data_IF_310410198139
#
_entry.id   IF_310410198139
#
_cell.length_a   1.000
_cell.length_b   1.000
_cell.length_c   1.000
_cell.angle_alpha   90.00
_cell.angle_beta   90.00
_cell.angle_gamma   90.00
#
_symmetry.space_group_name_H-M   'P 1'
#
loop_
_entity.id
_entity.type
_entity.pdbx_description
1 polymer ?
#
# COMPACT_ATOMS: atom_id res chain seq x y z
N UNK A 1 -45.48 -45.17 2.74
CA UNK A 1 -46.22 -44.19 3.52
C UNK A 1 -46.43 -42.87 3.43
N UNK A 2 -48.19 -42.63 3.95
CA UNK A 2 -48.43 -41.51 3.44
C UNK A 2 -48.36 -40.17 4.33
N UNK A 3 -48.50 -38.97 3.48
CA UNK A 3 -48.36 -37.87 3.67
C UNK A 3 -49.40 -36.74 4.91
N UNK A 4 -49.19 -36.46 5.71
CA UNK A 4 -49.78 -35.53 6.53
C UNK A 4 -49.19 -34.11 7.41
N UNK A 5 -49.60 -33.20 7.53
CA UNK A 5 -49.86 -31.90 7.02
C UNK A 5 -49.06 -31.22 7.67
N UNK A 6 -49.46 -30.02 6.69
CA UNK A 6 -49.18 -28.40 6.74
C UNK A 6 -49.73 -27.69 7.74
N UNK A 7 -49.69 -26.88 8.46
CA UNK A 7 -50.11 -26.00 9.26
C UNK A 7 -49.56 -24.43 8.93
N UNK A 8 -51.03 -23.81 9.00
CA UNK A 8 -50.93 -22.31 8.45
C UNK A 8 -51.41 -21.51 9.82
N UNK A 9 -51.33 -20.00 9.46
CA UNK A 9 -51.88 -19.07 10.60
C UNK A 9 -50.82 -18.30 11.45
N UNK A 10 -50.55 -17.23 11.71
CA UNK A 10 -51.49 -16.63 11.57
C UNK A 10 -51.19 -15.16 11.37
N UNK A 11 -51.55 -13.89 11.00
CA UNK A 11 -51.33 -12.34 10.76
C UNK A 11 -51.89 -11.77 11.83
N UNK A 12 -50.78 -11.00 12.51
CA UNK A 12 -51.27 -9.63 13.08
C UNK A 12 -50.33 -8.34 12.68
N UNK A 13 -51.07 -7.72 12.18
CA UNK A 13 -50.38 -5.90 12.45
C UNK A 13 -50.68 -5.48 13.73
N UNK A 14 -49.83 -4.62 14.13
CA UNK A 14 -50.84 -3.48 14.32
C UNK A 14 -49.42 -2.18 14.86
N UNK A 15 -49.71 -0.86 14.43
CA UNK A 15 -49.31 0.64 14.63
C UNK A 15 -47.64 0.96 15.40
N UNK A 16 -47.35 2.39 14.79
CA UNK A 16 -46.66 3.55 15.11
C UNK A 16 -46.72 3.57 16.09
N UNK A 17 -45.38 4.10 16.42
CA UNK A 17 -45.19 5.18 18.15
C UNK A 17 -44.24 5.80 17.28
N UNK A 18 -44.76 7.12 17.17
CA UNK A 18 -44.10 8.21 16.82
C UNK A 18 -43.45 8.68 18.18
N UNK A 19 -41.64 9.08 18.06
CA UNK A 19 -40.86 9.85 19.07
C UNK A 19 -40.37 10.77 18.60
N UNK A 20 -40.66 12.26 18.12
CA UNK A 20 -39.62 13.21 18.36
C UNK A 20 -38.81 12.99 19.38
N UNK A 21 -37.46 13.22 18.95
CA UNK A 21 -36.63 14.40 20.06
C UNK A 21 -35.86 14.73 19.36
N UNK A 22 -35.52 16.13 20.02
CA UNK A 22 -34.79 17.33 19.63
C UNK A 22 -33.69 17.94 19.44
N UNK A 23 -33.57 18.78 17.98
CA UNK A 23 -32.42 20.15 17.37
C UNK A 23 -32.13 20.94 18.95
N UNK A 24 -30.97 20.59 19.59
CA UNK A 24 -30.20 21.12 19.79
C UNK A 24 -29.69 23.00 18.98
N UNK A 25 -30.17 23.96 19.00
CA UNK A 25 -29.55 24.94 18.10
C UNK A 25 -28.78 26.05 19.38
N UNK A 26 -27.36 26.05 19.09
CA UNK A 26 -26.30 27.24 19.91
C UNK A 26 -24.99 27.13 19.38
N UNK A 27 -25.02 27.94 18.13
CA UNK A 27 -24.27 29.44 18.64
C UNK A 27 -22.84 29.24 18.52
N UNK A 28 -22.38 29.76 17.97
CA UNK A 28 -21.07 31.35 18.10
C UNK A 28 -20.74 30.95 18.93
N UNK A 29 -18.85 30.07 18.72
CA UNK A 29 -17.40 30.85 18.87
C UNK A 29 -16.67 31.31 18.29
N UNK A 30 -16.20 32.54 17.88
CA UNK A 30 -15.03 32.50 17.15
C UNK A 30 -14.22 33.03 18.33
N UNK A 31 -12.87 32.67 18.24
CA UNK A 31 -12.18 33.10 18.88
C UNK A 31 -10.47 32.19 17.95
N UNK A 32 -9.52 32.44 17.05
CA UNK A 32 -9.04 33.87 17.63
C UNK A 32 -7.25 33.26 17.16
N UNK A 33 -6.43 33.87 16.39
CA UNK A 33 -5.27 34.35 16.56
C UNK A 33 -4.54 32.96 17.01
N UNK A 34 -3.59 32.68 16.04
CA UNK A 34 -2.58 31.73 15.74
C UNK A 34 -1.26 32.98 14.63
N UNK A 35 -0.65 33.80 15.49
CA UNK A 35 0.57 35.10 14.86
C UNK A 35 0.91 34.15 13.97
N UNK A 36 2.01 34.61 13.66
CA UNK A 36 2.88 34.51 12.51
C UNK A 36 3.97 34.91 13.51
N UNK A 37 5.26 33.92 13.46
CA UNK A 37 6.74 34.58 14.08
C UNK A 37 7.10 35.71 13.68
N UNK A 38 7.15 37.11 13.86
CA UNK A 38 7.98 37.75 13.74
C UNK A 38 9.04 37.59 13.49
N UNK A 39 9.56 37.65 12.33
CA UNK A 39 11.19 37.99 12.32
C UNK A 39 11.71 39.48 12.58
N UNK A 40 12.12 38.96 13.19
CA UNK A 40 13.25 39.83 14.52
C UNK A 40 14.61 40.50 13.38
N UNK A 41 14.50 41.81 12.99
CA UNK A 41 16.07 42.56 12.50
C UNK A 41 16.82 42.13 13.17
N UNK A 42 17.58 41.38 13.01
CA UNK A 42 19.26 41.22 13.76
C UNK A 42 19.81 42.56 12.67
N UNK A 43 20.28 43.36 13.77
CA UNK A 43 21.12 44.52 13.42
C UNK A 43 22.27 43.87 12.64
N UNK A 44 22.94 44.57 11.31
CA UNK A 44 23.89 43.47 11.12
C UNK A 44 25.24 44.73 11.64
N UNK A 45 26.39 44.00 12.43
CA UNK A 45 27.43 44.74 12.75
C UNK A 45 28.59 44.82 11.92
N UNK A 46 28.85 46.37 12.03
CA UNK A 46 29.83 47.03 11.05
C UNK A 46 30.64 46.56 10.94
N UNK A 47 31.48 46.52 9.93
CA UNK A 47 32.57 45.92 9.13
C UNK A 47 34.07 46.62 9.84
N UNK A 48 34.77 46.01 11.05
CA UNK A 48 36.63 46.72 11.00
C UNK A 48 36.69 46.70 10.36
N UNK A 49 37.71 47.48 9.47
CA UNK A 49 38.58 47.63 8.76
C UNK A 49 39.88 47.24 9.47
N UNK A 50 40.64 45.74 9.28
CA UNK A 50 42.58 45.94 8.93
C UNK A 50 42.71 45.12 8.90
N UNK A 51 42.72 44.19 7.85
CA UNK A 51 44.17 42.92 7.99
C UNK A 51 45.12 43.10 6.60
N UNK A 52 46.41 43.40 6.61
CA UNK A 52 47.46 43.89 5.56
C UNK A 52 47.36 42.52 5.21
N UNK A 53 47.22 42.24 3.47
CA UNK A 53 47.53 41.59 3.02
C UNK A 53 49.02 41.80 2.68
N UNK A 54 49.58 40.90 2.46
CA UNK A 54 50.95 40.64 2.22
C UNK A 54 50.90 40.15 0.62
N UNK A 55 51.83 40.52 -0.18
CA UNK A 55 52.12 40.34 -1.89
C UNK A 55 52.45 39.01 -1.53
N UNK A 56 51.22 38.16 -1.83
CA UNK A 56 51.80 36.51 -2.50
C UNK A 56 51.92 36.97 -4.19
N UNK A 57 53.37 36.88 -4.15
CA UNK A 57 54.10 36.05 -5.74
C UNK A 57 52.79 36.24 -6.49
N UNK A 58 53.05 36.68 -7.56
CA UNK A 58 51.94 36.26 -8.87
C UNK A 58 52.21 34.95 -9.61
N UNK A 59 53.69 34.47 -9.39
CA UNK A 59 53.59 32.89 -9.59
C UNK A 59 52.77 32.02 -8.40
N UNK A 60 52.91 32.03 -7.41
CA UNK A 60 52.10 31.32 -6.63
C UNK A 60 50.48 31.13 -6.54
N UNK A 61 49.79 32.36 -6.86
CA UNK A 61 48.42 32.51 -7.70
C UNK A 61 48.01 31.13 -9.08
N UNK A 62 49.09 31.83 -9.99
CA UNK A 62 49.16 30.54 -11.14
C UNK A 62 49.24 29.46 -10.37
N UNK A 63 49.98 29.11 -9.52
CA UNK A 63 50.12 27.36 -9.51
C UNK A 63 48.80 27.15 -8.66
N UNK A 64 48.08 28.05 -7.87
CA UNK A 64 47.10 27.23 -7.19
C UNK A 64 45.84 26.99 -8.05
N UNK A 65 45.78 28.56 -9.09
CA UNK A 65 44.55 27.61 -10.00
C UNK A 65 44.81 26.80 -10.89
N UNK A 66 45.80 26.24 -11.52
CA UNK A 66 46.20 25.47 -11.88
C UNK A 66 45.72 23.72 -11.54
N UNK A 67 46.37 23.62 -10.05
CA UNK A 67 46.06 22.67 -9.35
C UNK A 67 44.26 22.28 -9.03
N UNK A 68 43.90 24.06 -8.73
CA UNK A 68 42.32 24.00 -8.44
C UNK A 68 41.37 23.24 -9.99
N UNK A 69 42.26 23.65 -11.19
CA UNK A 69 41.83 23.19 -12.61
C UNK A 69 41.89 22.15 -12.76
N UNK A 70 43.04 21.77 -12.34
CA UNK A 70 43.28 19.56 -12.48
C UNK A 70 42.72 19.20 -11.08
N UNK A 71 42.58 19.81 -10.23
CA UNK A 71 41.47 18.75 -9.61
C UNK A 71 40.17 18.84 -9.47
N UNK A 72 39.44 20.07 -10.13
CA UNK A 72 38.31 20.42 -10.65
C UNK A 72 37.99 19.08 -11.57
N UNK A 73 38.82 19.31 -13.02
CA UNK A 73 39.39 17.93 -13.86
C UNK A 73 39.51 16.91 -13.46
N UNK A 74 39.95 16.12 -12.01
CA UNK A 74 40.05 15.05 -11.84
C UNK A 74 38.57 14.73 -10.54
N UNK A 75 38.16 15.63 -10.45
CA UNK A 75 36.51 14.91 -9.57
C UNK A 75 35.50 15.31 -11.04
N UNK A 76 35.54 15.72 -12.14
CA UNK A 76 34.52 15.67 -13.13
C UNK A 76 35.00 14.20 -13.71
N UNK A 77 35.84 13.81 -13.87
CA UNK A 77 36.57 11.98 -14.46
C UNK A 77 35.99 11.18 -13.43
N UNK A 78 36.18 11.50 -12.17
CA UNK A 78 35.75 10.35 -11.27
C UNK A 78 34.15 10.05 -11.35
N UNK A 79 33.27 10.80 -11.35
CA UNK A 79 31.72 11.23 -11.38
C UNK A 79 31.32 10.35 -13.06
N UNK A 80 32.33 9.61 -13.46
CA UNK A 80 31.06 9.22 -15.04
C UNK A 80 31.63 7.43 -14.39
N UNK A 81 30.60 7.36 -13.02
CA UNK A 81 29.64 5.93 -13.38
C UNK A 81 28.78 5.96 -14.57
N UNK A 82 28.97 5.20 -15.05
CA UNK A 82 27.50 5.13 -15.79
C UNK A 82 26.47 4.97 -15.02
N UNK A 83 25.55 5.98 -15.25
CA UNK A 83 23.99 5.41 -14.47
C UNK A 83 23.37 4.63 -14.29
N UNK A 84 23.10 3.30 -13.17
CA UNK A 84 22.77 1.68 -13.88
C UNK A 84 21.73 2.27 -15.03
N UNK A 85 21.65 0.89 -15.96
CA UNK A 85 20.92 0.87 -16.58
C UNK A 85 19.25 1.16 -16.38
N UNK A 86 18.84 2.04 -16.47
CA UNK A 86 17.82 3.00 -16.14
C UNK A 86 16.41 1.69 -16.77
N UNK A 87 15.82 0.87 -15.21
CA UNK A 87 15.59 -0.61 -15.67
C UNK A 87 13.81 0.55 -16.07
N UNK A 88 13.60 0.34 -17.14
CA UNK A 88 11.93 0.69 -17.85
C UNK A 88 11.21 -0.51 -16.98
N UNK A 89 10.19 0.45 -16.44
CA UNK A 89 8.84 -0.76 -15.75
C UNK A 89 8.20 -1.08 -16.85
N UNK A 90 7.49 -2.38 -16.99
CA UNK A 90 6.65 -2.79 -17.34
C UNK A 90 5.56 -2.74 -17.19
N UNK A 91 4.63 -0.97 -17.55
CA UNK A 91 3.41 -1.26 -16.85
C UNK A 91 2.28 -0.25 -17.94
N UNK A 92 1.16 0.23 -17.64
CA UNK A 92 0.78 1.14 -18.52
C UNK A 92 0.71 2.60 -17.58
N UNK A 93 1.02 3.98 -17.95
CA UNK A 93 0.99 5.11 -17.42
C UNK A 93 -0.66 5.11 -16.57
N UNK A 94 -0.39 5.71 -15.57
CA UNK A 94 -1.21 6.31 -14.53
C UNK A 94 -2.71 7.20 -15.52
N UNK A 95 -3.86 6.48 -15.26
CA UNK A 95 -4.91 6.58 -16.15
C UNK A 95 -6.07 7.78 -15.59
N UNK A 96 -5.36 7.60 -14.43
CA UNK A 96 -6.88 8.53 -13.73
C UNK A 96 -5.91 9.93 -12.84
N UNK A 97 -4.92 10.07 -13.34
CA UNK A 97 -4.08 11.47 -12.92
C UNK A 97 -4.83 12.72 -13.01
N UNK A 98 -5.35 13.05 -14.30
CA UNK A 98 -5.89 13.71 -14.53
C UNK A 98 -7.68 13.84 -14.00
N UNK A 99 -8.10 13.31 -13.97
CA UNK A 99 -9.76 13.06 -12.81
C UNK A 99 -9.70 13.47 -11.53
N UNK A 100 -8.31 13.30 -10.53
CA UNK A 100 -8.48 13.19 -9.77
C UNK A 100 -7.28 14.39 -9.21
N UNK A 101 -6.30 15.37 -10.00
CA UNK A 101 -5.67 16.06 -9.84
C UNK A 101 -5.28 16.57 -8.79
N UNK A 102 -6.08 17.17 -7.87
CA UNK A 102 -5.61 17.39 -6.44
C UNK A 102 -5.35 15.77 -5.35
N UNK A 103 -5.57 14.82 -5.51
CA UNK A 103 -4.92 13.24 -4.93
C UNK A 103 -3.74 12.76 -5.21
N UNK A 104 -3.40 12.49 -4.51
CA UNK A 104 -1.97 11.21 -4.99
C UNK A 104 -2.94 10.11 -5.47
N UNK A 105 -2.37 9.96 -6.89
CA UNK A 105 -2.79 8.76 -7.87
C UNK A 105 -1.80 8.40 -8.62
N UNK A 106 -2.18 6.91 -8.80
CA UNK A 106 -1.06 6.09 -9.16
C UNK A 106 -1.12 4.92 -10.06
N UNK A 107 -0.70 3.92 -10.16
CA UNK A 107 -0.60 2.30 -10.46
C UNK A 107 0.04 1.37 -9.93
N UNK A 108 -1.11 0.35 -9.26
CA UNK A 108 -0.70 -0.71 -8.05
C UNK A 108 -0.21 -1.90 -8.92
N UNK A 109 0.51 -2.20 -10.18
CA UNK A 109 0.96 -3.44 -10.69
C UNK A 109 1.77 -4.79 -9.65
N UNK A 110 0.76 -5.55 -9.17
CA UNK A 110 0.94 -6.12 -7.73
C UNK A 110 0.48 -7.65 -8.23
N UNK A 111 1.00 -8.41 -7.31
CA UNK A 111 0.37 -9.63 -6.93
C UNK A 111 -0.33 -9.35 -5.81
N UNK A 112 -1.12 -9.90 -5.46
CA UNK A 112 -2.09 -9.88 -4.27
C UNK A 112 -2.51 -11.43 -4.28
N UNK A 113 -2.32 -11.47 -2.53
CA UNK A 113 -2.95 -13.21 -2.81
C UNK A 113 -2.95 -13.09 -1.21
N UNK A 114 -4.00 -14.21 -0.82
CA UNK A 114 -4.69 -14.79 0.94
C UNK A 114 -3.97 -15.78 0.89
N UNK A 115 -3.24 -16.51 2.26
CA UNK A 115 -2.98 -16.74 2.62
C UNK A 115 -3.60 -17.45 4.00
N UNK A 116 -4.57 -18.51 3.75
CA UNK A 116 -5.40 -18.88 5.05
C UNK A 116 -4.50 -19.31 5.89
N UNK A 117 -4.36 -18.28 7.07
CA UNK A 117 -3.95 -19.07 8.40
C UNK A 117 -4.71 -18.99 9.48
N UNK A 118 -4.13 -19.98 10.58
CA UNK A 118 -5.17 -20.50 11.49
C UNK A 118 -5.60 -19.02 12.46
N UNK A 119 -6.87 -18.87 12.60
CA UNK A 119 -7.40 -17.48 13.26
C UNK A 119 -6.54 -17.26 14.47
N UNK A 120 -6.23 -18.53 15.57
CA UNK A 120 -5.57 -18.46 16.62
C UNK A 120 -3.96 -18.10 16.30
N UNK A 121 -3.09 -18.56 15.13
CA UNK A 121 -2.37 -17.74 14.54
C UNK A 121 -2.53 -16.09 14.58
N UNK A 122 -3.38 -15.89 13.86
CA UNK A 122 -3.83 -14.66 13.21
C UNK A 122 -4.23 -13.52 14.74
N UNK A 123 -4.38 -14.58 16.08
CA UNK A 123 -4.45 -13.53 17.02
C UNK A 123 -3.55 -13.45 17.78
N UNK A 124 -2.51 -14.06 17.41
CA UNK A 124 -1.31 -14.13 18.38
C UNK A 124 -0.20 -13.25 17.80
N UNK A 125 -0.73 -12.65 16.08
CA UNK A 125 0.29 -11.87 15.86
C UNK A 125 -0.39 -10.28 15.70
N UNK A 126 -2.00 -9.86 15.78
CA UNK A 126 -2.57 -9.06 15.71
C UNK A 126 -2.57 -8.15 17.19
N UNK A 127 -1.96 -7.16 17.61
CA UNK A 127 -2.08 -6.66 18.60
C UNK A 127 -3.62 -6.97 19.39
N UNK A 128 -3.55 -7.57 20.61
CA UNK A 128 -4.63 -7.69 21.32
C UNK A 128 -5.66 -6.80 21.42
N UNK A 129 -5.35 -5.46 21.47
CA UNK A 129 -6.67 -4.33 21.32
C UNK A 129 -7.39 -3.71 20.46
N UNK A 130 -6.83 -4.51 19.20
CA UNK A 130 -7.54 -4.77 17.94
C UNK A 130 -8.00 -6.28 17.57
N UNK A 131 -9.59 -6.10 17.90
CA UNK A 131 -10.48 -7.36 17.36
C UNK A 131 -10.28 -7.94 16.23
N UNK A 132 -10.81 -8.93 15.60
CA UNK A 132 -11.03 -9.35 14.16
C UNK A 132 -12.32 -9.45 14.04
N UNK A 133 -13.12 -9.06 13.29
CA UNK A 133 -13.97 -9.01 12.72
C UNK A 133 -14.48 -10.22 11.64
N UNK A 134 -14.16 -11.53 13.02
CA UNK A 134 -14.23 -12.63 12.02
C UNK A 134 -15.57 -12.72 11.28
N UNK A 135 -17.00 -12.17 11.91
CA UNK A 135 -17.77 -12.70 11.33
C UNK A 135 -18.32 -11.90 9.93
N UNK A 136 -17.46 -10.54 9.97
CA UNK A 136 -17.45 -10.20 8.62
C UNK A 136 -17.02 -10.46 7.76
N UNK A 137 -15.68 -11.47 7.59
CA UNK A 137 -14.82 -11.65 6.49
C UNK A 137 -15.22 -13.28 6.21
N UNK A 138 -16.13 -14.19 7.07
CA UNK A 138 -16.56 -15.30 7.07
C UNK A 138 -17.91 -15.17 6.32
N UNK A 139 -18.82 -14.31 6.15
CA UNK A 139 -19.95 -13.75 5.24
C UNK A 139 -19.53 -13.17 4.49
N UNK A 140 -18.43 -12.36 4.47
CA UNK A 140 -18.52 -11.92 3.17
C UNK A 140 -17.48 -13.81 1.95
N UNK A 141 -16.78 -14.05 2.84
CA UNK A 141 -16.48 -15.41 1.80
C UNK A 141 -17.74 -16.43 1.38
N UNK A 142 -18.72 -16.53 2.76
CA UNK A 142 -19.45 -17.13 1.99
C UNK A 142 -20.40 -16.74 0.86
N UNK A 143 -20.72 -15.01 0.96
CA UNK A 143 -21.73 -14.29 0.49
C UNK A 143 -21.32 -14.43 -1.35
N UNK A 144 -19.42 -14.74 -1.44
CA UNK A 144 -18.75 -14.64 -2.72
C UNK A 144 -18.73 -16.11 -3.04
N UNK A 145 -19.27 -17.09 -2.21
CA UNK A 145 -19.15 -18.48 -2.80
C UNK A 145 -18.06 -19.30 -2.56
N UNK A 146 -17.06 -18.85 -1.66
CA UNK A 146 -15.81 -19.52 -1.80
C UNK A 146 -16.19 -20.71 -0.78
N UNK A 147 -15.36 -21.64 -1.69
CA UNK A 147 -15.51 -23.29 -0.90
C UNK A 147 -14.35 -23.22 0.29
N UNK A 148 -15.17 -24.00 1.61
CA UNK A 148 -14.13 -24.01 2.60
C UNK A 148 -12.67 -25.20 2.20
N UNK A 149 -13.01 -25.41 1.09
CA UNK A 149 -11.68 -26.21 0.60
C UNK A 149 -9.94 -25.51 0.32
N UNK A 150 -11.16 -24.30 -0.45
CA UNK A 150 -10.21 -22.95 -0.59
C UNK A 150 -9.66 -21.98 0.79
N UNK A 151 -10.60 -21.87 1.38
CA UNK A 151 -10.66 -20.86 2.83
C UNK A 151 -11.94 -21.66 4.13
N UNK A 152 -10.92 -22.42 4.63
CA UNK A 152 -11.50 -23.06 5.80
C UNK A 152 -11.81 -22.32 6.54
N UNK A 153 -13.12 -22.64 7.81
CA UNK A 153 -13.89 -21.41 8.48
C UNK A 153 -12.61 -20.91 9.90
N UNK A 154 -12.25 -22.04 9.99
CA UNK A 154 -11.22 -21.42 11.54
C UNK A 154 -10.05 -20.61 10.87
N UNK A 155 -9.78 -20.08 9.79
CA UNK A 155 -8.99 -19.76 9.24
C UNK A 155 -8.62 -17.76 9.01
N UNK A 156 -7.75 -17.23 9.09
CA UNK A 156 -8.05 -15.88 9.06
C UNK A 156 -7.25 -15.30 7.76
N UNK A 157 -7.66 -14.42 6.59
CA UNK A 157 -7.53 -14.22 5.43
C UNK A 157 -5.90 -13.24 5.61
N UNK A 158 -5.08 -14.05 5.94
CA UNK A 158 -3.30 -13.14 6.12
C UNK A 158 -3.14 -12.54 4.48
N UNK A 159 -3.24 -11.43 4.29
CA UNK A 159 -3.29 -11.03 2.57
C UNK A 159 -1.38 -11.10 2.70
N UNK A 160 -1.23 -10.77 1.13
CA UNK A 160 0.53 -10.46 0.74
C UNK A 160 0.30 -9.80 -0.16
N UNK A 161 0.84 -8.63 -0.25
CA UNK A 161 0.71 -7.63 -1.52
C UNK A 161 2.68 -7.51 -1.63
N UNK A 162 2.73 -7.65 -3.04
CA UNK A 162 4.15 -7.61 -3.49
C UNK A 162 4.10 -7.20 -5.64
N UNK A 163 4.87 -6.44 -5.80
CA UNK A 163 5.20 -5.68 -6.49
C UNK A 163 5.75 -4.60 -7.10
N UNK A 164 5.17 -3.52 -7.73
CA UNK A 164 5.66 -2.55 -8.17
C UNK A 164 4.51 -1.18 -8.02
N UNK A 165 4.79 -0.19 -7.40
CA UNK A 165 4.05 1.04 -7.40
C UNK A 165 4.36 1.96 -7.98
N UNK A 166 3.63 2.62 -9.30
CA UNK A 166 3.86 3.09 -10.75
C UNK A 166 3.30 4.43 -10.89
N UNK A 167 4.10 5.31 -11.50
CA UNK A 167 3.44 6.64 -12.14
C UNK A 167 2.79 7.18 -11.09
N UNK A 168 3.28 7.66 -9.99
CA UNK A 168 2.84 8.18 -8.61
C UNK A 168 2.71 9.59 -8.99
N UNK A 169 1.48 10.24 -8.59
CA UNK A 169 1.43 11.90 -8.66
C UNK A 169 0.69 12.53 -8.30
N UNK A 170 0.98 13.58 -8.25
CA UNK A 170 -0.72 14.86 -7.37
C UNK A 170 -0.28 16.10 -9.03
N UNK A 171 -1.06 15.83 -9.44
CA UNK A 171 -1.13 16.03 -11.14
C UNK A 171 -1.30 17.53 -10.71
N UNK A 172 -2.05 17.98 -10.10
CA UNK A 172 -2.31 19.25 -10.09
C UNK A 172 -1.24 20.43 -9.75
N UNK A 173 -0.09 20.05 -8.78
CA UNK A 173 0.72 20.44 -8.66
C UNK A 173 1.93 20.05 -9.11
N UNK A 174 1.57 19.21 -10.07
CA UNK A 174 3.77 18.55 -11.25
C UNK A 174 4.04 17.75 -9.92
N UNK A 175 3.56 17.23 -8.65
CA UNK A 175 4.41 16.49 -8.05
C UNK A 175 4.22 15.14 -8.53
N UNK A 176 5.73 14.33 -8.19
CA UNK A 176 5.61 12.54 -8.88
C UNK A 176 6.11 12.43 -7.53
N UNK A 177 6.03 11.33 -7.16
CA UNK A 177 6.91 9.91 -6.61
C UNK A 177 7.77 9.25 -7.65
N UNK A 178 9.10 8.63 -7.37
CA UNK A 178 9.57 7.96 -8.79
C UNK A 178 8.91 6.47 -8.01
N UNK A 179 8.96 5.79 -9.39
CA UNK A 179 8.49 4.31 -8.92
C UNK A 179 9.30 3.70 -8.28
N UNK A 180 8.70 2.54 -7.30
CA UNK A 180 9.22 1.98 -6.51
C UNK A 180 8.92 0.34 -6.55
N UNK A 181 9.38 -0.95 -5.81
CA UNK A 181 8.65 -2.12 -5.57
C UNK A 181 8.50 -2.13 -4.01
N UNK A 182 7.39 -2.75 -3.38
CA UNK A 182 7.32 -3.07 -2.28
C UNK A 182 6.57 -4.50 -2.32
N UNK A 183 7.14 -4.87 -1.16
CA UNK A 183 5.90 -6.01 -0.46
C UNK A 183 5.39 -6.25 1.02
N UNK A 184 4.75 -6.84 1.26
CA UNK A 184 4.08 -6.18 3.03
C UNK A 184 3.15 -7.52 3.07
N UNK A 185 3.13 -7.78 4.49
CA UNK A 185 1.67 -8.74 4.86
C UNK A 185 0.80 -7.40 5.46
N UNK A 186 -0.55 -8.01 5.27
CA UNK A 186 -1.79 -6.98 5.51
C UNK A 186 -2.63 -7.98 6.43
N UNK A 187 -2.52 -7.51 7.17
CA UNK A 187 -4.03 -7.95 8.53
C UNK A 187 -5.44 -7.27 7.89
N UNK A 188 -6.52 -7.48 7.30
CA UNK A 188 -7.87 -6.88 7.14
C UNK A 188 -8.59 -7.34 8.05
N UNK A 189 -10.50 -6.89 7.67
CA UNK A 189 -11.10 -6.86 8.78
C UNK A 189 -10.59 -6.83 10.25
N UNK A 190 -9.51 -6.02 10.43
CA UNK A 190 -9.13 -5.76 12.01
C UNK A 190 -10.27 -4.25 12.39
N UNK A 191 -10.47 -4.93 13.83
CA UNK A 191 -11.66 -3.81 14.27
C UNK A 191 -10.30 -2.95 15.53
N UNK A 192 -10.25 -2.12 14.36
CA UNK A 192 -9.43 -0.83 15.04
C UNK A 192 -10.07 -0.21 16.29
N UNK A 193 -11.25 0.44 15.97
CA UNK A 193 -12.30 1.25 16.46
C UNK A 193 -12.78 0.35 17.94
N UNK A 194 -13.09 -0.66 17.73
CA UNK A 194 -13.52 -1.63 18.96
C UNK A 194 -15.63 -1.25 18.47
N UNK A 195 -15.63 -0.69 17.90
CA UNK A 195 -16.92 -1.04 17.43
C UNK A 195 -18.36 -1.93 16.60
N UNK A 196 -16.73 -3.16 16.48
CA UNK A 196 -17.18 -4.21 15.54
C UNK A 196 -17.74 -4.12 14.20
N UNK A 197 -17.81 -3.61 13.50
CA UNK A 197 -18.27 -3.46 12.34
C UNK A 197 -17.66 -2.60 11.50
N UNK A 198 -16.75 -1.39 11.54
CA UNK A 198 -16.24 -0.72 10.69
C UNK A 198 -14.42 -1.55 10.75
N UNK A 199 -14.20 -2.30 9.12
CA UNK A 199 -13.10 -2.70 8.63
C UNK A 199 -11.91 -2.01 8.48
N UNK A 200 -10.74 -1.79 9.07
CA UNK A 200 -9.25 -1.77 9.06
C UNK A 200 -8.61 -2.99 8.11
N UNK A 201 -6.96 -2.67 8.04
CA UNK A 201 -5.95 -3.23 7.28
C UNK A 201 -4.81 -2.69 8.16
N UNK A 202 -4.53 -3.78 9.17
CA UNK A 202 -3.03 -3.72 9.54
C UNK A 202 -2.05 -3.88 9.07
N UNK A 203 -1.20 -3.01 8.94
CA UNK A 203 0.02 -3.34 7.73
C UNK A 203 1.35 -2.90 8.50
N UNK A 204 1.54 -4.35 9.41
CA UNK A 204 2.95 -3.56 10.20
C UNK A 204 4.02 -3.74 9.79
N UNK A 205 4.60 -3.77 8.94
CA UNK A 205 5.87 -4.52 8.10
C UNK A 205 5.84 -4.29 6.45
N UNK A 206 6.66 -3.66 6.23
CA UNK A 206 7.29 -3.33 4.48
C UNK A 206 8.43 -3.68 3.97
N UNK A 207 8.43 -4.32 3.42
CA UNK A 207 9.71 -4.03 2.39
C UNK A 207 9.81 -2.62 1.27
N UNK A 208 10.72 -2.45 1.00
CA UNK A 208 10.21 -0.74 0.22
C UNK A 208 11.89 -0.42 -0.69
N UNK A 209 11.53 -0.25 -1.66
CA UNK A 209 12.88 0.09 -2.79
C UNK A 209 13.61 0.96 -1.77
N UNK A 210 15.08 0.83 -1.71
CA UNK A 210 15.45 1.51 -0.28
C UNK A 210 15.98 3.18 -1.02
N UNK A 211 15.69 3.12 -2.45
CA UNK A 211 16.63 4.33 -2.72
C UNK A 211 15.12 6.01 -3.32
N UNK A 212 13.94 5.03 -2.78
CA UNK A 212 13.00 6.30 -2.98
C UNK A 212 12.45 6.67 -1.36
N UNK A 213 13.08 7.24 -0.95
CA UNK A 213 13.02 8.10 0.26
C UNK A 213 11.64 8.03 0.68
N UNK A 214 10.68 9.01 -0.06
CA UNK A 214 9.82 9.42 0.02
C UNK A 214 8.33 8.40 0.45
N UNK A 215 8.87 6.93 -0.29
CA UNK A 215 8.17 6.33 -0.27
C UNK A 215 8.50 5.40 1.35
N UNK A 216 9.30 5.22 1.43
CA UNK A 216 9.87 4.92 2.68
C UNK A 216 9.55 5.67 4.16
N UNK A 217 9.27 7.05 4.04
CA UNK A 217 8.95 7.66 4.76
C UNK A 217 7.73 8.27 5.23
N UNK A 218 7.04 8.28 3.84
CA UNK A 218 5.83 7.64 4.10
C UNK A 218 4.73 6.66 4.51
N UNK A 219 5.83 5.55 4.24
CA UNK A 219 5.16 4.39 5.18
C UNK A 219 5.54 4.23 6.54
N UNK A 220 6.56 4.59 6.97
CA UNK A 220 6.84 5.12 8.25
C UNK A 220 6.09 6.02 9.01
N UNK A 221 5.82 7.33 8.56
CA UNK A 221 4.94 8.37 9.18
C UNK A 221 2.93 7.14 9.75
N UNK A 222 2.70 6.46 9.12
CA UNK A 222 1.74 5.29 10.04
C UNK A 222 1.99 4.51 10.90
N UNK A 223 3.48 4.54 11.06
CA UNK A 223 4.15 3.64 12.29
C UNK A 223 4.39 2.35 11.53
N UNK A 224 4.45 1.99 10.21
CA UNK A 224 5.10 0.85 9.52
C UNK A 224 6.71 0.34 9.67
N UNK A 225 6.48 -0.76 10.24
CA UNK A 225 8.10 -0.96 9.43
C UNK A 225 8.77 -1.06 8.73
N UNK A 226 9.70 -0.40 8.52
CA UNK A 226 9.86 -0.49 6.25
C UNK A 226 11.55 -0.84 7.36
N UNK A 227 11.66 -1.90 6.00
CA UNK A 227 12.82 -2.74 5.56
C UNK A 227 13.22 -2.31 4.02
N UNK A 228 14.35 -1.05 3.95
CA UNK A 228 14.18 -0.84 2.99
C UNK A 228 15.30 -2.03 2.37
N UNK A 229 15.29 -2.08 0.60
CA UNK A 229 15.80 -3.69 -0.28
C UNK A 229 16.33 -2.21 -1.46
N UNK A 230 17.77 -2.99 -1.86
CA UNK A 230 18.37 -2.56 -2.61
C UNK A 230 18.10 -4.01 -3.91
N UNK A 231 17.46 -4.79 -3.31
CA UNK A 231 17.69 -6.36 -4.63
C UNK A 231 16.35 -6.32 -3.94
N UNK A 232 15.23 -6.30 -5.75
CA UNK A 232 14.53 -7.21 -5.94
C UNK A 232 14.60 -7.60 -7.04
N UNK A 233 13.92 -8.90 -7.34
CA UNK A 233 13.74 -9.58 -8.60
C UNK A 233 12.90 -10.29 -9.28
N UNK A 234 12.44 -9.69 -10.25
CA UNK A 234 12.92 -8.83 -11.42
C UNK A 234 12.73 -7.46 -10.93
N UNK A 235 13.66 -6.46 -10.98
CA UNK A 235 14.08 -4.72 -10.53
C UNK A 235 13.42 -4.55 -11.83
N UNK A 236 12.37 -3.42 -11.28
CA UNK A 236 11.43 -2.50 -11.77
C UNK A 236 10.59 -2.92 -12.64
N UNK A 237 10.23 -4.44 -12.07
CA UNK A 237 9.05 -5.53 -12.37
C UNK A 237 8.16 -6.36 -11.63
N UNK A 238 6.63 -5.65 -11.43
CA UNK A 238 6.00 -6.70 -10.76
C UNK A 238 6.20 -8.08 -10.33
N UNK A 239 6.42 -8.86 -11.92
CA UNK A 239 6.85 -10.40 -11.56
C UNK A 239 7.24 -10.68 -12.62
N UNK A 240 8.14 -11.24 -12.67
CA UNK A 240 9.06 -11.93 -14.12
C UNK A 240 8.55 -13.52 -14.18
N UNK A 241 7.71 -13.46 -15.63
CA UNK A 241 7.31 -14.53 -16.24
C UNK A 241 8.56 -15.49 -16.55
N UNK A 242 8.29 -16.55 -15.99
CA UNK A 242 9.50 -17.56 -16.24
C UNK A 242 8.93 -18.53 -17.13
N UNK A 243 8.36 -18.25 -18.42
CA UNK A 243 7.84 -19.69 -18.91
C UNK A 243 9.02 -20.67 -19.67
N UNK A 244 8.43 -22.04 -19.74
CA UNK A 244 8.28 -22.98 -20.73
C UNK A 244 7.02 -23.89 -19.94
N UNK A 245 6.91 -23.76 -18.97
CA UNK A 245 6.05 -25.04 -18.22
C UNK A 245 5.10 -24.24 -17.40
N UNK A 246 3.85 -24.03 -17.48
CA UNK A 246 2.49 -24.03 -16.78
C UNK A 246 1.99 -22.34 -16.00
N UNK A 247 3.06 -21.34 -17.20
CA UNK A 247 3.03 -19.97 -16.43
C UNK A 247 2.83 -20.04 -15.51
N UNK A 248 4.33 -20.06 -14.80
CA UNK A 248 4.78 -19.39 -13.42
C UNK A 248 5.18 -17.94 -13.93
N UNK A 249 4.66 -17.04 -12.62
CA UNK A 249 5.23 -15.80 -12.39
C UNK A 249 6.73 -15.81 -11.12
N UNK A 250 7.66 -15.04 -10.53
CA UNK A 250 8.40 -14.94 -9.30
C UNK A 250 8.25 -12.98 -9.33
N UNK A 251 8.43 -13.18 -7.96
CA UNK A 251 8.65 -11.87 -7.04
C UNK A 251 9.89 -12.51 -5.80
N UNK A 252 11.11 -11.43 -5.73
CA UNK A 252 11.87 -11.57 -4.44
C UNK A 252 11.91 -9.98 -3.95
N UNK A 253 12.08 -10.15 -2.86
CA UNK A 253 13.00 -9.02 -2.07
C UNK A 253 13.76 -9.43 -0.72
N UNK A 254 14.93 -8.41 -1.19
CA UNK A 254 16.04 -9.16 0.24
C UNK A 254 16.54 -7.69 0.94
N UNK A 255 16.09 -7.63 1.87
CA UNK A 255 16.46 -6.07 2.48
C UNK A 255 17.91 -6.36 3.56
N UNK A 256 18.78 -5.80 3.54
CA UNK A 256 19.99 -6.02 4.09
C UNK A 256 19.71 -6.13 5.91
N UNK A 257 18.44 -6.27 6.62
CA UNK A 257 18.27 -6.80 7.98
C UNK A 257 17.79 -7.95 8.17
N UNK A 258 18.02 -8.87 6.70
CA UNK A 258 17.65 -10.04 6.59
C UNK A 258 16.26 -10.34 6.76
N UNK A 259 15.01 -9.53 6.27
CA UNK A 259 13.43 -9.42 5.86
C UNK A 259 14.01 -9.96 4.54
N UNK A 260 13.28 -10.49 4.25
CA UNK A 260 13.01 -11.43 3.08
C UNK A 260 11.90 -11.67 2.44
N UNK A 261 11.50 -11.93 1.17
CA UNK A 261 10.06 -12.42 0.55
C UNK A 261 10.24 -13.17 -0.62
N UNK A 262 9.89 -14.30 -1.14
CA UNK A 262 9.60 -14.72 -1.93
C UNK A 262 8.30 -15.35 -2.56
N UNK A 263 7.74 -15.22 -3.74
CA UNK A 263 6.15 -15.50 -3.97
C UNK A 263 6.77 -15.92 -5.12
N UNK A 264 6.25 -17.32 -5.62
CA UNK A 264 6.35 -18.09 -6.53
C UNK A 264 4.84 -18.55 -7.47
N UNK A 265 4.02 -18.14 -8.00
CA UNK A 265 2.42 -18.20 -8.00
C UNK A 265 2.54 -18.79 -9.64
N UNK A 266 1.60 -19.25 -10.32
CA UNK A 266 1.59 -19.89 -11.57
C UNK A 266 -0.37 -19.31 -12.01
N UNK A 267 -0.44 -19.02 -13.54
CA UNK A 267 -1.46 -18.46 -13.78
C UNK A 267 -2.75 -20.21 -13.93
N UNK A 268 -3.65 -19.57 -12.97
CA UNK A 268 -4.85 -20.55 -12.85
C UNK A 268 -6.07 -19.57 -14.10
N UNK A 269 -5.50 -20.16 -15.36
CA UNK A 269 -6.62 -19.96 -17.04
C UNK A 269 -8.01 -20.69 -16.64
N UNK A 270 -8.20 -21.83 -15.61
CA UNK A 270 -9.15 -22.76 -15.72
C UNK A 270 -10.30 -22.01 -14.81
N UNK A 271 -11.71 -22.01 -14.88
CA UNK A 271 -13.22 -20.79 -14.28
C UNK A 271 -13.30 -21.87 -13.03
N UNK A 272 -14.09 -21.69 -12.60
CA UNK A 272 -14.06 -20.32 -11.97
C UNK A 272 -13.03 -20.25 -10.63
N UNK A 273 -12.15 -18.70 -10.37
CA UNK A 273 -10.88 -18.59 -9.44
C UNK A 273 -11.21 -18.62 -8.17
N UNK A 274 -10.46 -19.68 -7.57
CA UNK A 274 -10.76 -19.88 -6.27
C UNK A 274 -11.17 -18.75 -5.15
N UNK A 275 -10.52 -17.49 -5.63
CA UNK A 275 -10.60 -16.41 -4.65
C UNK A 275 -11.30 -15.25 -5.84
N UNK A 276 -12.44 -15.16 -5.60
CA UNK A 276 -13.29 -13.99 -6.72
C UNK A 276 -12.54 -12.55 -6.63
N UNK A 277 -12.37 -11.74 -7.61
CA UNK A 277 -11.52 -10.54 -7.81
C UNK A 277 -12.61 -9.49 -6.39
N UNK A 278 -13.87 -9.28 -6.15
CA UNK A 278 -14.52 -8.48 -5.35
C UNK A 278 -13.96 -9.26 -3.70
N UNK A 279 -13.42 -10.15 -3.84
CA UNK A 279 -13.02 -10.27 -2.23
C UNK A 279 -11.56 -9.14 -1.99
N UNK A 280 -11.12 -9.14 -3.05
CA UNK A 280 -9.91 -8.31 -2.80
C UNK A 280 -10.26 -6.63 -2.83
N UNK A 281 -11.13 -6.58 -3.46
CA UNK A 281 -11.66 -5.14 -3.62
C UNK A 281 -12.13 -4.73 -2.21
N UNK A 282 -12.84 -5.71 -1.16
CA UNK A 282 -13.55 -5.67 -0.39
C UNK A 282 -12.31 -5.58 0.72
N UNK A 283 -10.62 -6.64 0.42
CA UNK A 283 -10.37 -6.33 1.31
C UNK A 283 -9.07 -5.60 1.42
N UNK A 284 -8.88 -4.83 -0.01
CA UNK A 284 -7.86 -3.90 0.03
C UNK A 284 -8.50 -2.43 0.25
N UNK A 285 -9.70 -2.16 0.14
CA UNK A 285 -10.06 -0.71 0.16
C UNK A 285 -10.51 -0.57 1.71
N UNK A 286 -9.81 -1.40 2.72
CA UNK A 286 -10.36 -1.02 3.91
C UNK A 286 -9.10 0.01 4.26
N UNK A 287 -9.55 0.89 5.30
CA UNK A 287 -8.49 2.35 5.82
C UNK A 287 -7.19 1.03 6.44
N UNK A 288 -6.45 1.83 6.03
CA UNK A 288 -4.66 1.00 6.59
C UNK A 288 -4.00 1.90 7.55
N UNK A 289 -3.42 1.34 8.57
CA UNK A 289 -2.96 2.43 9.80
C UNK A 289 -1.37 1.11 9.89
N UNK A 290 -0.73 1.47 11.02
CA UNK A 290 0.32 0.43 11.78
C UNK A 290 -0.03 1.11 13.25
N UNK A 291 0.34 2.23 13.59
CA UNK A 291 0.77 2.49 14.87
C UNK A 291 -1.22 2.91 15.59
N UNK A 292 -2.21 2.92 14.75
CA UNK A 292 -3.42 3.00 15.22
C UNK A 292 -4.02 4.39 15.26
N UNK A 293 -3.02 5.48 14.58
CA UNK A 293 -3.61 6.57 15.29
C UNK A 293 -3.79 7.36 13.62
N UNK A 294 -2.91 7.41 13.12
CA UNK A 294 -2.72 7.97 11.32
C UNK A 294 -3.28 6.62 10.20
N UNK A 295 -4.28 6.95 9.51
CA UNK A 295 -4.60 6.05 8.41
C UNK A 295 -4.59 6.70 7.12
N UNK A 296 -4.37 5.73 6.38
CA UNK A 296 -4.04 6.04 5.23
C UNK A 296 -5.27 5.33 4.55
N UNK A 297 -6.66 5.81 3.42
CA UNK A 297 -7.36 5.60 2.48
C UNK A 297 -6.53 5.29 1.50
N UNK A 298 -5.81 4.62 0.97
CA UNK A 298 -5.96 4.15 -0.67
C UNK A 298 -6.84 3.04 -1.22
N UNK A 299 -7.66 3.89 -2.06
CA UNK A 299 -8.85 3.49 -2.36
C UNK A 299 -8.10 2.71 -4.17
N UNK A 300 -8.99 1.51 -4.36
CA UNK A 300 -8.07 0.78 -6.09
C UNK A 300 -9.53 0.62 -6.35
N UNK A 301 -9.31 0.79 -7.39
CA UNK A 301 -10.21 0.63 -8.44
C UNK A 301 -10.18 -0.46 -9.17
N UNK A 302 -11.08 -1.04 -9.54
CA UNK A 302 -11.03 -2.95 -9.63
C UNK A 302 -12.23 -3.20 -11.17
N UNK A 303 -13.11 -2.19 -11.14
CA UNK A 303 -13.69 -2.70 -12.69
C UNK A 303 -13.28 -1.74 -13.92
N UNK A 304 -12.21 -1.00 -13.87
CA UNK A 304 -11.56 -0.06 -15.27
C UNK A 304 -11.45 -0.86 -16.12
N UNK A 305 -11.57 -0.26 -17.38
CA UNK A 305 -11.12 -1.09 -18.82
C UNK A 305 -10.18 -1.31 -19.27
N UNK A 306 -9.00 -0.57 -17.91
CA UNK A 306 -7.31 -0.54 -18.36
C UNK A 306 -7.12 -2.11 -17.84
N UNK A 307 -7.90 -2.81 -16.89
CA UNK A 307 -7.88 -4.27 -16.62
C UNK A 307 -8.32 -5.49 -18.23
N UNK A 308 -8.80 -4.81 -19.01
CA UNK A 308 -9.96 -5.75 -19.92
C UNK A 308 -9.27 -5.56 -20.90
N UNK A 309 -8.88 -4.64 -21.13
CA UNK A 309 -8.96 -3.54 -22.64
C UNK A 309 -7.60 -3.39 -23.44
N UNK A 310 -6.50 -3.44 -23.13
CA UNK A 310 -5.38 -2.45 -23.07
C UNK A 310 -4.75 -3.58 -24.25
N UNK A 311 -4.88 -4.36 -25.21
CA UNK A 311 -5.13 -5.80 -25.71
C UNK A 311 -3.56 -5.98 -25.51
N UNK A 312 -3.08 -6.18 -24.18
CA UNK A 312 -1.38 -6.83 -23.74
C UNK A 312 -1.99 -7.33 -23.16
N UNK A 313 -1.71 -8.61 -22.95
CA UNK A 313 -2.42 -9.53 -22.13
C UNK A 313 -1.78 -10.29 -21.30
N UNK A 314 -0.23 -9.72 -20.95
CA UNK A 314 0.53 -9.50 -20.43
C UNK A 314 0.25 -8.63 -19.02
N UNK A 315 -0.91 -7.32 -19.10
CA UNK A 315 -1.14 -6.56 -18.55
C UNK A 315 -2.81 -6.37 -17.49
N UNK A 316 -3.06 -8.09 -18.59
CA UNK A 316 -4.76 -8.30 -17.72
C UNK A 316 -4.41 -8.89 -16.58
N UNK A 317 -5.72 -9.05 -15.81
CA UNK A 317 -5.76 -9.33 -15.07
C UNK A 317 -5.55 -10.93 -14.51
N UNK A 318 -4.70 -11.92 -14.03
CA UNK A 318 -4.72 -12.99 -14.14
C UNK A 318 -5.14 -13.58 -12.88
N UNK A 319 -5.88 -15.03 -12.33
CA UNK A 319 -6.10 -15.52 -11.52
C UNK A 319 -4.47 -16.17 -11.06
N UNK A 320 -4.12 -16.33 -9.52
CA UNK A 320 -3.29 -17.18 -9.31
C UNK A 320 -3.14 -17.78 -8.54
N UNK A 321 -2.44 -18.97 -8.82
CA UNK A 321 -2.24 -19.85 -7.29
C UNK A 321 -0.25 -20.71 -6.93
N UNK A 322 -0.10 -20.69 -5.34
CA UNK A 322 1.43 -20.84 -5.58
C UNK A 322 1.95 -21.07 -4.66
N UNK A 323 2.82 -20.06 -3.96
CA UNK A 323 3.22 -20.66 -2.59
C UNK A 323 4.68 -18.72 -2.41
N UNK A 324 4.27 -18.89 -0.55
CA UNK A 324 4.78 -17.56 -0.13
C UNK A 324 6.34 -18.20 1.28
N UNK A 325 7.43 -17.36 0.58
CA UNK A 325 8.55 -17.73 1.59
C UNK A 325 8.56 -16.53 2.39
N UNK A 326 8.75 -15.86 3.43
CA UNK A 326 9.65 -14.93 4.08
C UNK A 326 10.20 -15.21 4.96
N UNK A 327 11.46 -14.77 5.55
CA UNK A 327 12.19 -14.70 6.72
C UNK A 327 11.70 -12.54 7.29
N UNK A 328 12.24 -12.89 9.05
CA UNK A 328 11.90 -11.86 9.33
C UNK A 328 11.10 -11.07 9.54
N UNK A 329 10.01 -11.39 8.79
CA UNK A 329 8.26 -9.94 8.70
C UNK A 329 7.76 -10.04 10.13
N UNK A 330 8.28 -9.40 10.65
CA UNK A 330 6.96 -8.78 11.99
C UNK A 330 5.62 -8.39 11.88
N UNK A 331 4.81 -9.17 12.43
CA UNK A 331 4.95 -9.92 14.08
C UNK A 331 5.29 -11.04 13.20
N UNK A 332 5.61 -11.99 12.02
CA UNK A 332 5.96 -13.22 12.22
C UNK A 332 7.63 -13.11 12.04
N UNK A 333 8.41 -13.85 12.69
CA UNK A 333 9.63 -13.82 13.37
C UNK A 333 10.21 -15.34 12.74
N UNK A 334 11.05 -15.18 12.14
CA UNK A 334 11.76 -16.11 11.65
C UNK A 334 11.28 -16.53 9.98
N UNK A 335 11.38 -17.74 9.77
CA UNK A 335 11.51 -18.65 8.50
C UNK A 335 9.66 -19.16 8.35
N UNK A 336 9.58 -18.25 7.32
CA UNK A 336 7.74 -19.15 7.36
C UNK A 336 7.86 -19.08 5.49
N UNK A 337 7.22 -20.62 5.51
CA UNK A 337 6.49 -20.79 3.89
C UNK A 337 5.05 -21.19 3.97
N UNK A 338 4.47 -21.05 2.63
CA UNK A 338 2.96 -21.30 2.75
C UNK A 338 3.04 -21.54 1.39
N UNK A 339 1.95 -22.79 1.08
CA UNK A 339 1.84 -23.02 -0.02
C UNK A 339 0.36 -24.41 0.07
N UNK A 340 0.49 -24.80 -1.07
CA UNK A 340 -0.93 -25.47 -1.37
C UNK A 340 -2.41 -24.57 -1.72
N UNK A 341 -2.61 -23.60 -0.48
CA UNK A 341 -3.73 -23.18 -0.57
C UNK A 341 -3.55 -21.99 -0.67
N UNK A 342 -2.52 -21.28 -1.45
CA UNK A 342 -2.49 -19.48 -1.52
C UNK A 342 -2.91 -19.39 -2.97
N UNK A 343 -3.85 -18.51 -3.06
CA UNK A 343 -4.83 -17.63 -4.11
C UNK A 343 -4.50 -16.35 -4.28
N UNK A 344 -4.92 -15.74 -5.34
CA UNK A 344 -4.43 -14.90 -5.58
C UNK A 344 -5.06 -14.01 -7.15
N UNK A 345 -4.32 -12.62 -7.37
CA UNK A 345 -4.60 -12.21 -8.60
C UNK A 345 -3.08 -11.57 -8.87
N UNK A 346 -3.07 -11.52 -9.98
CA UNK A 346 -1.57 -10.58 -10.59
C UNK A 346 -2.51 -9.38 -11.47
N UNK A 347 -2.02 -8.28 -11.11
CA UNK A 347 -3.09 -7.50 -11.77
C UNK A 347 -2.64 -6.09 -11.54
N UNK A 348 -2.69 -4.92 -12.32
CA UNK A 348 -2.75 -3.34 -12.15
C UNK A 348 -3.65 -2.42 -11.61
N UNK A 349 -4.18 -2.10 -10.50
CA UNK A 349 -5.25 -1.54 -9.94
C UNK A 349 -4.75 0.38 -10.16
N UNK A 350 -5.12 1.20 -10.57
CA UNK A 350 -5.16 2.40 -10.32
C UNK A 350 -5.74 2.78 -8.69
N UNK A 351 -4.85 3.60 -8.39
CA UNK A 351 -5.38 4.24 -7.12
C UNK A 351 -5.76 5.71 -6.84
N UNK A 352 -6.60 5.95 -5.80
CA UNK A 352 -7.28 7.20 -5.30
C UNK A 352 -6.58 7.25 -3.94
N UNK A 353 -5.45 8.29 -3.03
CA UNK A 353 -4.81 7.74 -1.90
C UNK A 353 -5.39 9.16 -1.33
N UNK A 354 -6.00 9.13 0.12
CA UNK A 354 -5.99 9.99 0.98
C UNK A 354 -5.42 10.07 2.23
N UNK A 355 -4.17 10.91 2.64
CA UNK A 355 -3.05 10.72 3.66
C UNK A 355 -3.18 11.48 4.52
N UNK A 356 -3.02 10.73 6.08
CA UNK A 356 -2.97 11.11 7.14
C UNK A 356 -4.43 11.46 7.71
N UNK A 357 -5.11 10.53 7.24
CA UNK A 357 -6.61 10.94 7.88
C UNK A 357 -6.58 10.36 9.71
N UNK A 358 -7.57 10.76 10.52
CA UNK A 358 -8.00 10.18 11.65
C UNK A 358 -8.08 8.86 11.36
N UNK A 359 -7.78 8.12 11.73
CA UNK A 359 -8.54 6.75 11.99
C UNK A 359 -9.96 6.81 12.43
N UNK A 360 -10.77 7.86 13.19
CA UNK A 360 -11.94 7.96 13.98
C UNK A 360 -12.38 8.24 12.79
N UNK A 361 -12.43 8.64 12.15
CA UNK A 361 -13.48 9.47 11.03
C UNK A 361 -13.89 8.61 10.01
N UNK A 362 -13.08 6.87 9.93
CA UNK A 362 -13.66 5.78 9.08
C UNK A 362 -14.71 5.14 9.80
N UNK A 363 -15.49 5.70 11.44
CA UNK A 363 -16.25 4.81 11.94
C UNK A 363 -17.62 4.74 10.83
N UNK A 364 -17.88 3.62 10.60
CA UNK A 364 -19.30 2.94 9.55
C UNK A 364 -18.60 3.28 8.51
N UNK A 365 -17.44 3.45 8.23
CA UNK A 365 -17.02 3.12 6.58
C UNK A 365 -17.00 1.88 5.66
N UNK A 366 -18.13 1.59 5.21
CA UNK A 366 -18.35 0.36 4.35
C UNK A 366 -17.62 0.45 3.11
N UNK A 367 -16.34 1.02 2.59
CA UNK A 367 -16.05 1.43 1.09
C UNK A 367 -16.35 3.04 0.61
N UNK A 368 -15.29 3.14 -0.52
CA UNK A 368 -15.78 4.11 -1.49
C UNK A 368 -16.88 3.43 -2.91
N UNK A 369 -18.23 3.61 -2.87
CA UNK A 369 -18.74 3.79 -4.49
C UNK A 369 -18.62 4.95 -5.23
N UNK A 370 -17.54 4.38 -6.25
CA UNK A 370 -16.66 5.92 -7.09
C UNK A 370 -17.82 5.43 -8.58
N UNK A 371 -18.62 6.39 -9.24
CA UNK A 371 -19.28 6.14 -10.23
C UNK A 371 -18.68 6.22 -11.46
N UNK A 372 -18.46 4.60 -12.09
CA UNK A 372 -17.56 4.76 -13.45
C UNK A 372 -15.93 4.01 -12.83
N UNK A 373 -15.68 3.43 -11.47
CA UNK A 373 -14.74 2.83 -11.38
C UNK A 373 -14.94 1.73 -9.90
#
# INVERSE_FOLDING_TARGET
MPPVPADQSSSTASTAVDDEFPIPTHSDVSSGIASQPNFNHTKQPKPDSMSSALPLSMGAFRILLALLALIVALVAAVSLSAAPPACTPLDQPNPIANDYPYNATGLLNVTLAVIPIPLSLARTLIPPQWPILAHVYQALFAALGVSEEVFPPDHYPLMVQAGLDHDIQVAAYKLSISDFQRAGYEFPFVDRLGDNHSSFRWVPHQIITASNADAVEGSRAYGTLVSPSESFDPPCDAYRWLGQYGGTTNFKAYARNNTSIRLSFYHTYFSPPALPLDLFRNMTNQPSFANGTACDNQIRLFNTAHFFGTGNANLAAHPVRGSVTSANFAPLHGMHTWGGNVHGWQLATPFIENNYLDCDDFKGYDGVDLPGY
#
